data_IF_801784490093
#
_entry.id   IF_801784490093
#
_cell.length_a   1.000
_cell.length_b   1.000
_cell.length_c   1.000
_cell.angle_alpha   90.00
_cell.angle_beta   90.00
_cell.angle_gamma   90.00
#
_symmetry.space_group_name_H-M   'P 1'
#
loop_
_entity.id
_entity.type
_entity.pdbx_description
1 polymer ?
#
# COMPACT_ATOMS: atom_id res chain seq x y z
N UNK A 1 19.43 -29.48 13.17
CA UNK A 1 19.38 -28.35 13.84
C UNK A 1 18.60 -29.14 15.22
N UNK A 2 18.90 -27.96 16.29
CA UNK A 2 18.36 -28.97 17.26
C UNK A 2 16.41 -28.50 17.49
N UNK A 3 15.51 -29.44 17.89
CA UNK A 3 14.58 -29.37 18.16
C UNK A 3 13.77 -28.13 19.16
N UNK A 4 14.77 -28.22 20.27
CA UNK A 4 14.59 -27.21 21.37
C UNK A 4 14.78 -25.63 20.81
N UNK A 5 15.88 -25.60 20.16
CA UNK A 5 16.38 -24.25 19.67
C UNK A 5 15.02 -23.38 18.63
N UNK A 6 14.62 -23.83 17.84
CA UNK A 6 13.09 -23.94 17.09
C UNK A 6 11.92 -23.77 18.46
N UNK A 7 11.90 -24.29 18.87
CA UNK A 7 11.01 -24.20 19.77
C UNK A 7 10.86 -23.17 20.99
N UNK A 8 12.29 -22.70 21.52
CA UNK A 8 12.03 -21.12 21.93
C UNK A 8 12.14 -20.03 21.31
N UNK A 9 12.89 -20.38 20.32
CA UNK A 9 12.35 -19.21 19.03
C UNK A 9 11.14 -18.81 18.24
N UNK A 10 10.14 -20.08 18.32
CA UNK A 10 8.78 -19.59 18.00
C UNK A 10 7.96 -19.41 19.39
N UNK A 11 8.29 -19.84 20.90
CA UNK A 11 7.96 -19.32 21.84
C UNK A 11 7.82 -17.95 21.47
N UNK A 12 9.06 -17.17 21.46
CA UNK A 12 9.27 -15.55 21.95
C UNK A 12 8.48 -15.32 20.71
N UNK A 13 8.62 -15.56 19.54
CA UNK A 13 7.62 -14.68 18.38
C UNK A 13 6.42 -15.09 18.43
N UNK A 14 5.50 -16.26 19.12
CA UNK A 14 4.32 -16.34 18.80
C UNK A 14 4.16 -15.47 20.53
N UNK A 15 4.88 -15.49 21.68
CA UNK A 15 4.64 -14.43 22.66
C UNK A 15 4.60 -12.75 22.38
N UNK A 16 5.35 -12.63 21.19
CA UNK A 16 5.36 -11.38 20.90
C UNK A 16 4.47 -11.06 19.88
N UNK A 17 4.04 -11.44 19.09
CA UNK A 17 2.69 -11.83 18.15
C UNK A 17 1.96 -11.45 18.80
N UNK A 18 0.98 -11.87 19.94
CA UNK A 18 0.27 -12.30 21.37
C UNK A 18 -0.13 -10.96 21.75
N UNK A 19 1.28 -10.90 22.08
CA UNK A 19 1.43 -9.05 22.53
C UNK A 19 0.92 -7.85 21.87
N UNK A 20 1.61 -8.22 20.59
CA UNK A 20 1.33 -6.85 19.36
C UNK A 20 -0.16 -7.07 19.25
N UNK A 21 -0.74 -8.15 19.18
CA UNK A 21 -2.71 -8.69 18.76
C UNK A 21 -2.95 -8.00 19.69
N UNK A 22 -2.86 -8.44 20.82
CA UNK A 22 -3.67 -7.78 22.15
C UNK A 22 -3.65 -6.49 22.30
N UNK A 23 -2.13 -5.42 22.11
CA UNK A 23 -1.84 -4.54 21.84
C UNK A 23 -2.60 -3.71 20.91
N UNK A 24 -2.68 -3.95 19.57
CA UNK A 24 -3.92 -3.68 18.13
C UNK A 24 -5.14 -3.75 18.92
N UNK A 25 -5.78 -4.67 19.15
CA UNK A 25 -7.18 -5.20 19.63
C UNK A 25 -7.09 -3.99 20.86
N UNK A 26 -6.73 -3.15 21.74
CA UNK A 26 -7.13 -2.48 22.76
C UNK A 26 -7.13 -1.09 21.91
N UNK A 27 -6.02 -0.70 20.99
CA UNK A 27 -5.59 0.46 20.47
C UNK A 27 -6.59 0.40 19.38
N UNK A 28 -6.79 -0.28 18.66
CA UNK A 28 -7.94 -0.12 17.73
C UNK A 28 -9.36 0.99 18.69
N UNK A 29 -9.80 0.03 19.61
CA UNK A 29 -10.68 0.76 19.93
C UNK A 29 -10.58 2.36 20.90
N UNK A 30 -9.49 2.78 20.88
CA UNK A 30 -9.40 3.94 21.49
C UNK A 30 -9.64 4.96 20.54
N UNK A 31 -10.00 6.34 21.13
CA UNK A 31 -10.68 7.56 20.25
C UNK A 31 -9.64 8.18 19.78
N UNK A 32 -8.32 8.44 20.47
CA UNK A 32 -7.60 9.06 20.28
C UNK A 32 -6.97 8.20 19.08
N UNK A 33 -6.43 7.03 18.76
CA UNK A 33 -6.38 6.46 17.48
C UNK A 33 -7.36 5.98 16.38
N UNK A 34 -8.00 6.72 16.76
CA UNK A 34 -9.12 6.54 15.29
C UNK A 34 -8.59 6.93 14.10
N UNK A 35 -7.94 8.19 14.00
CA UNK A 35 -7.58 8.81 12.79
C UNK A 35 -6.02 7.92 12.17
N UNK A 36 -5.87 7.02 12.59
CA UNK A 36 -4.90 5.86 12.54
C UNK A 36 -5.52 4.57 11.75
N UNK A 37 -6.05 4.22 12.11
CA UNK A 37 -7.15 2.95 12.02
C UNK A 37 -7.93 2.83 10.68
N UNK A 38 -8.91 4.48 11.43
CA UNK A 38 -9.92 4.55 10.49
C UNK A 38 -10.05 5.31 9.64
N UNK A 39 -8.65 6.16 9.16
CA UNK A 39 -8.41 7.32 8.41
C UNK A 39 -9.37 7.03 7.24
N UNK A 40 -9.45 6.32 6.25
CA UNK A 40 -10.18 5.79 5.20
C UNK A 40 -11.54 6.45 5.47
N UNK A 41 -11.91 5.31 6.27
CA UNK A 41 -13.68 5.68 7.45
C UNK A 41 -14.03 7.40 7.28
N UNK A 42 -13.10 8.17 7.85
CA UNK A 42 -13.15 9.28 8.10
C UNK A 42 -12.91 10.06 7.03
N UNK A 43 -11.93 10.18 5.81
CA UNK A 43 -12.05 10.36 4.81
C UNK A 43 -13.10 10.56 3.92
N UNK A 44 -13.90 9.45 4.12
CA UNK A 44 -15.06 9.47 3.53
C UNK A 44 -16.15 9.77 4.21
N UNK A 45 -16.41 10.46 5.59
CA UNK A 45 -17.32 10.76 5.98
C UNK A 45 -18.61 9.91 6.75
N UNK A 46 -17.51 8.32 6.83
CA UNK A 46 -18.00 7.54 7.17
C UNK A 46 -17.99 7.14 9.11
N UNK A 47 -19.24 7.15 9.68
CA UNK A 47 -19.10 6.84 11.09
C UNK A 47 -18.49 5.44 12.02
N UNK A 48 -17.53 6.07 12.69
CA UNK A 48 -16.71 5.43 13.25
C UNK A 48 -17.49 4.50 14.34
N UNK A 49 -16.61 2.99 14.13
CA UNK A 49 -17.34 1.62 14.85
C UNK A 49 -17.07 1.88 16.53
N UNK A 50 -16.33 3.14 16.93
CA UNK A 50 -15.92 3.45 18.12
C UNK A 50 -17.02 3.97 19.35
N UNK A 51 -17.98 3.46 20.12
CA UNK A 51 -18.36 4.21 21.05
C UNK A 51 -17.70 5.30 22.13
N UNK A 52 -17.69 6.73 21.76
CA UNK A 52 -17.42 7.53 22.34
C UNK A 52 -17.27 7.86 23.86
N UNK A 53 -18.34 6.73 24.63
CA UNK A 53 -18.24 6.96 26.25
C UNK A 53 -17.13 5.57 26.69
N UNK A 54 -16.43 6.04 27.61
CA UNK A 54 -15.59 5.20 28.39
C UNK A 54 -15.94 4.09 28.82
N UNK A 55 -15.50 2.64 28.22
CA UNK A 55 -16.23 1.38 28.81
C UNK A 55 -15.05 0.29 29.57
N UNK A 56 -14.84 -0.14 30.43
CA UNK A 56 -13.95 -1.22 31.11
C UNK A 56 -13.42 -1.92 29.74
N UNK A 57 -14.94 -2.87 28.93
CA UNK A 57 -14.95 -3.54 27.93
C UNK A 57 -14.05 -2.75 26.82
N UNK A 58 -13.42 -1.91 26.80
CA UNK A 58 -12.91 -1.17 25.26
C UNK A 58 -10.82 -1.44 25.81
N UNK A 59 -10.61 -1.86 27.32
CA UNK A 59 -9.54 -2.49 27.40
C UNK A 59 -9.80 -3.50 27.22
N UNK A 60 -10.28 -4.56 26.79
CA UNK A 60 -10.39 -6.01 26.79
C UNK A 60 -9.99 -6.36 25.29
N UNK A 61 -8.77 -6.98 25.22
CA UNK A 61 -8.90 -7.31 23.53
C UNK A 61 -10.25 -8.07 23.29
N UNK A 62 -9.87 -7.98 21.80
CA UNK A 62 -11.52 -8.71 20.84
C UNK A 62 -10.88 -9.26 20.09
N UNK A 63 -10.95 -10.72 19.20
CA UNK A 63 -11.03 -11.14 18.22
C UNK A 63 -11.80 -10.79 17.04
N UNK A 64 -13.33 -10.21 17.73
CA UNK A 64 -14.26 -10.48 16.56
C UNK A 64 -14.09 -9.91 15.35
N UNK A 65 -13.24 -9.03 14.95
CA UNK A 65 -12.88 -8.22 13.87
C UNK A 65 -12.12 -9.48 13.01
N UNK A 66 -11.60 -10.53 13.53
CA UNK A 66 -10.48 -11.81 12.20
C UNK A 66 -11.99 -12.64 11.55
N UNK A 67 -12.94 -12.98 12.37
CA UNK A 67 -14.12 -13.68 11.38
C UNK A 67 -14.55 -12.36 10.23
N UNK A 68 -15.08 -11.05 10.49
CA UNK A 68 -15.25 -9.97 9.72
C UNK A 68 -14.31 -9.69 8.66
N UNK A 69 -12.96 -9.96 8.83
CA UNK A 69 -12.56 -10.06 7.88
C UNK A 69 -12.17 -10.99 6.80
N UNK A 70 -12.93 -12.26 7.21
CA UNK A 70 -12.59 -13.22 6.31
C UNK A 70 -14.20 -13.66 5.44
N UNK A 71 -15.01 -12.84 6.23
CA UNK A 71 -16.61 -12.26 5.64
C UNK A 71 -16.41 -11.73 4.46
N UNK A 72 -15.54 -10.62 3.92
CA UNK A 72 -15.39 -9.89 3.10
C UNK A 72 -15.52 -10.81 1.78
N UNK A 73 -16.69 -10.27 1.05
CA UNK A 73 -16.86 -10.49 -0.50
C UNK A 73 -15.59 -9.70 -1.26
N UNK A 74 -15.50 -10.87 -2.24
CA UNK A 74 -14.04 -10.36 -3.67
C UNK A 74 -14.39 -9.23 -3.88
N UNK A 75 -15.91 -9.44 -4.54
CA UNK A 75 -16.73 -7.72 -5.01
C UNK A 75 -16.51 -6.66 -3.91
N UNK A 76 -16.74 -6.49 -2.98
CA UNK A 76 -16.70 -5.86 -2.21
C UNK A 76 -15.25 -5.10 -2.22
N UNK A 77 -14.09 -6.20 -1.90
CA UNK A 77 -12.37 -5.63 -1.89
C UNK A 77 -12.40 -4.47 -3.39
N UNK A 78 -12.99 -5.32 -4.24
CA UNK A 78 -12.52 -4.51 -5.91
C UNK A 78 -12.99 -3.32 -6.30
N UNK A 79 -15.02 -2.95 -5.37
CA UNK A 79 -15.00 -1.98 -4.83
C UNK A 79 -14.76 -1.06 -4.18
N UNK A 80 -14.27 -1.56 -2.74
CA UNK A 80 -14.01 -0.48 -1.86
C UNK A 80 -12.44 -0.33 -1.93
N UNK A 81 -11.65 -1.34 -2.57
CA UNK A 81 -9.86 -1.30 -2.28
C UNK A 81 -9.16 -1.25 -3.69
N UNK A 82 -9.89 -1.57 -4.50
CA UNK A 82 -9.20 -1.57 -6.08
C UNK A 82 -9.22 -3.32 -6.00
N UNK A 83 -8.59 -2.94 -7.77
CA UNK A 83 -8.15 -4.01 -8.09
C UNK A 83 -6.56 -4.98 -7.78
N UNK A 84 -5.86 -3.72 -7.51
CA UNK A 84 -4.28 -3.92 -6.99
C UNK A 84 -4.45 -5.14 -5.91
N UNK A 85 -5.33 -4.41 -4.60
CA UNK A 85 -5.54 -4.75 -3.41
C UNK A 85 -6.00 -6.06 -3.47
N UNK A 86 -7.20 -6.35 -4.54
CA UNK A 86 -7.82 -8.03 -4.64
C UNK A 86 -6.74 -9.19 -5.47
N UNK A 87 -5.81 -8.26 -5.79
CA UNK A 87 -4.78 -9.50 -6.88
C UNK A 87 -3.82 -9.55 -5.41
N UNK A 88 -3.19 -8.89 -4.54
CA UNK A 88 -2.80 -9.08 -3.64
C UNK A 88 -3.50 -10.30 -2.38
N UNK A 89 -4.46 -10.05 -2.39
CA UNK A 89 -5.18 -10.97 -1.28
C UNK A 89 -5.19 -12.07 -1.81
N UNK A 90 -5.42 -12.17 -3.54
CA UNK A 90 -5.81 -13.76 -4.09
C UNK A 90 -4.34 -14.56 -4.23
N UNK A 91 -3.08 -13.53 -4.15
CA UNK A 91 -1.57 -13.78 -3.90
C UNK A 91 -1.70 -14.80 -2.52
N UNK A 92 -1.97 -14.18 -1.30
CA UNK A 92 -2.55 -15.10 -0.25
C UNK A 92 -3.08 -16.18 -0.35
N UNK A 93 -4.08 -15.73 -0.64
CA UNK A 93 -5.44 -17.46 -0.60
C UNK A 93 -4.31 -18.12 -1.56
N UNK A 94 -3.96 -17.99 -2.47
CA UNK A 94 -3.12 -19.02 -3.33
C UNK A 94 -1.78 -19.96 -2.30
N UNK A 95 -1.22 -19.23 -1.94
CA UNK A 95 0.25 -19.22 -1.31
C UNK A 95 -0.77 -19.82 0.07
N UNK A 96 -1.79 -19.69 0.80
CA UNK A 96 -2.38 -20.39 1.71
C UNK A 96 -2.92 -21.65 1.09
N UNK A 97 -3.83 -21.78 0.75
CA UNK A 97 -3.85 -23.54 -0.02
C UNK A 97 -2.85 -24.05 -0.79
N UNK A 98 -1.44 -23.63 -1.55
CA UNK A 98 -0.41 -24.43 -2.22
C UNK A 98 0.41 -25.01 -0.73
N UNK A 99 0.53 -23.95 0.42
CA UNK A 99 1.71 -24.45 1.57
C UNK A 99 0.77 -25.31 2.49
N UNK A 100 -0.67 -25.61 2.47
CA UNK A 100 -1.27 -26.19 3.20
C UNK A 100 -1.16 -27.58 2.47
N UNK A 101 -1.15 -27.69 1.52
CA UNK A 101 -1.24 -28.82 0.46
C UNK A 101 0.34 -29.79 0.58
N UNK A 102 1.05 -28.64 0.42
CA UNK A 102 2.62 -29.38 0.72
C UNK A 102 2.74 -29.75 2.12
N UNK A 103 2.13 -29.03 3.31
CA UNK A 103 2.46 -29.50 4.60
C UNK A 103 1.78 -30.52 4.71
N UNK A 104 0.62 -30.84 4.33
CA UNK A 104 -0.41 -32.22 4.70
C UNK A 104 0.91 -33.48 3.97
N UNK A 105 1.09 -32.94 2.68
CA UNK A 105 1.96 -34.03 2.01
C UNK A 105 3.43 -34.19 2.68
N UNK A 106 3.82 -33.10 3.11
CA UNK A 106 5.19 -33.19 3.95
C UNK A 106 5.22 -34.43 5.28
N UNK A 107 4.06 -33.63 6.11
CA UNK A 107 4.01 -34.38 7.35
C UNK A 107 3.60 -35.94 7.43
N UNK A 108 2.29 -35.91 6.16
CA UNK A 108 1.63 -37.21 6.19
C UNK A 108 2.72 -38.41 5.29
N UNK A 109 3.37 -37.85 4.60
CA UNK A 109 3.95 -39.08 3.54
C UNK A 109 5.74 -38.76 3.62
N UNK A 110 6.38 -37.28 3.41
CA UNK A 110 7.72 -37.37 3.42
C UNK A 110 8.09 -37.65 4.71
N UNK A 111 7.82 -36.72 5.96
CA UNK A 111 8.21 -37.23 7.08
C UNK A 111 8.21 -38.52 7.19
N UNK A 112 7.40 -39.75 7.20
CA UNK A 112 7.39 -40.75 7.76
C UNK A 112 8.67 -41.66 6.56
N UNK A 113 8.18 -41.30 5.38
CA UNK A 113 8.87 -42.01 4.50
C UNK A 113 10.26 -41.89 4.96
N UNK A 114 11.29 -40.52 5.34
CA UNK A 114 12.46 -40.06 6.01
C UNK A 114 12.96 -40.77 6.84
N UNK A 115 12.15 -40.80 8.01
CA UNK A 115 12.24 -41.55 9.28
C UNK A 115 12.61 -42.75 9.29
N UNK A 116 11.17 -43.37 9.05
CA UNK A 116 11.45 -44.93 8.18
C UNK A 116 12.83 -44.95 7.87
N UNK A 117 13.67 -44.23 7.36
CA UNK A 117 14.98 -44.98 6.19
C UNK A 117 16.42 -45.05 7.15
N UNK A 118 15.93 -44.59 8.17
CA UNK A 118 17.10 -44.76 9.40
C UNK A 118 17.93 -46.05 9.46
N UNK A 119 19.47 -45.74 9.10
CA UNK A 119 20.27 -46.70 8.75
C UNK A 119 20.26 -47.91 9.91
N UNK A 120 20.08 -48.93 9.65
CA UNK A 120 20.32 -49.93 10.56
C UNK A 120 21.83 -50.30 10.73
N UNK A 121 22.60 -48.92 11.53
CA UNK A 121 23.82 -49.11 11.82
C UNK A 121 23.80 -48.69 13.16
N UNK A 122 23.92 -50.47 13.98
CA UNK A 122 24.88 -50.00 15.23
C UNK A 122 25.32 -49.21 15.69
N UNK A 123 24.82 -48.29 16.52
CA UNK A 123 25.71 -47.09 17.53
C UNK A 123 24.40 -46.64 18.25
N UNK A 124 23.91 -46.67 19.41
CA UNK A 124 22.45 -46.33 20.48
C UNK A 124 22.89 -44.70 20.38
N UNK A 125 23.29 -44.05 19.23
CA UNK A 125 23.52 -42.24 19.47
C UNK A 125 22.00 -41.86 18.46
N UNK A 126 21.03 -41.90 19.79
CA UNK A 126 19.78 -41.33 19.24
C UNK A 126 20.06 -39.81 18.69
N UNK A 127 20.52 -39.62 17.62
CA UNK A 127 20.45 -38.26 17.76
C UNK A 127 19.17 -37.73 17.82
N UNK A 128 18.76 -36.94 18.28
CA UNK A 128 17.60 -35.78 18.90
C UNK A 128 17.76 -34.50 17.45
N UNK A 129 18.16 -35.19 16.17
CA UNK A 129 18.47 -33.97 15.46
C UNK A 129 17.26 -34.09 14.12
N UNK A 130 16.52 -33.11 13.85
CA UNK A 130 15.87 -33.22 12.80
C UNK A 130 15.94 -33.45 11.41
N UNK A 131 17.78 -33.56 11.48
CA UNK A 131 17.88 -34.61 9.89
C UNK A 131 17.27 -35.54 9.87
N UNK A 132 16.86 -36.29 10.56
CA UNK A 132 15.94 -37.92 10.80
C UNK A 132 14.98 -37.75 9.88
N UNK A 133 14.33 -36.53 9.67
CA UNK A 133 12.63 -36.55 8.86
C UNK A 133 13.52 -35.46 7.47
N UNK A 134 14.39 -35.29 7.16
CA UNK A 134 14.97 -35.35 5.72
C UNK A 134 15.25 -36.07 4.71
N UNK A 135 15.88 -35.86 3.66
CA UNK A 135 16.15 -36.51 2.37
C UNK A 135 17.28 -36.95 2.79
N UNK A 136 18.46 -36.55 3.74
CA UNK A 136 19.91 -36.95 4.28
C UNK A 136 19.52 -38.16 5.26
N UNK A 137 18.35 -38.51 5.65
CA UNK A 137 18.20 -39.68 6.27
C UNK A 137 18.28 -41.14 5.11
N UNK A 138 17.86 -40.47 3.90
CA UNK A 138 17.59 -41.45 2.76
C UNK A 138 18.85 -42.38 2.07
N UNK A 139 19.48 -43.45 2.21
CA UNK A 139 20.61 -43.85 1.14
C UNK A 139 20.34 -43.63 -0.15
N UNK A 140 21.44 -42.94 -0.20
CA UNK A 140 21.57 -43.07 -2.30
C UNK A 140 21.47 -44.43 -2.88
N UNK A 141 20.81 -44.52 -3.62
CA UNK A 141 20.28 -45.54 -4.55
C UNK A 141 19.38 -46.22 -3.93
N UNK A 142 18.43 -45.94 -2.74
CA UNK A 142 17.10 -46.14 -2.15
C UNK A 142 15.73 -46.31 -3.47
N UNK A 143 15.29 -47.00 -3.61
CA UNK A 143 13.88 -46.76 -3.76
C UNK A 143 12.85 -45.73 -3.21
N UNK A 144 13.08 -45.42 -2.24
CA UNK A 144 12.54 -44.52 -1.53
C UNK A 144 12.08 -42.92 -2.04
N UNK A 145 13.57 -42.65 -2.71
CA UNK A 145 13.90 -41.41 -3.34
C UNK A 145 12.71 -41.47 -4.45
N UNK A 146 11.83 -42.50 -5.01
CA UNK A 146 11.16 -42.08 -5.77
C UNK A 146 9.71 -41.63 -5.10
N UNK A 147 9.71 -42.05 -4.01
CA UNK A 147 8.33 -41.53 -3.36
C UNK A 147 8.64 -39.89 -3.14
N UNK A 148 10.15 -38.87 -3.48
CA UNK A 148 10.36 -37.83 -3.49
C UNK A 148 10.05 -37.19 -4.64
N UNK A 149 10.61 -38.06 -5.92
CA UNK A 149 10.05 -37.68 -7.20
C UNK A 149 9.30 -37.41 -7.37
N UNK A 150 8.01 -38.38 -6.83
CA UNK A 150 6.68 -38.51 -7.40
C UNK A 150 5.74 -37.07 -6.37
N UNK A 151 6.12 -37.24 -5.27
CA UNK A 151 5.76 -35.95 -4.78
C UNK A 151 6.05 -34.53 -5.55
N UNK A 152 7.21 -34.34 -5.86
CA UNK A 152 7.99 -33.25 -6.92
C UNK A 152 6.97 -32.87 -8.11
N UNK A 153 6.64 -34.21 -8.93
CA UNK A 153 6.12 -33.94 -9.73
C UNK A 153 4.34 -33.86 -9.63
N UNK A 154 3.73 -33.92 -8.56
CA UNK A 154 2.60 -34.06 -8.36
C UNK A 154 2.29 -32.52 -7.73
N UNK A 155 3.26 -31.59 -7.14
CA UNK A 155 3.13 -30.61 -6.14
C UNK A 155 3.24 -29.67 -7.31
N UNK A 156 4.55 -29.72 -8.10
CA UNK A 156 4.64 -28.93 -9.55
C UNK A 156 3.61 -28.86 -10.43
N UNK A 157 2.97 -30.02 -10.88
CA UNK A 157 1.92 -30.22 -11.51
C UNK A 157 0.91 -29.50 -10.84
N UNK A 158 0.59 -29.66 -9.67
CA UNK A 158 -0.61 -29.03 -8.78
C UNK A 158 -0.49 -27.49 -8.56
N UNK A 159 1.24 -26.61 -8.63
CA UNK A 159 1.19 -25.55 -8.39
C UNK A 159 0.83 -25.03 -9.84
N UNK A 160 1.28 -25.57 -10.69
CA UNK A 160 0.94 -24.70 -12.20
C UNK A 160 -0.52 -24.78 -12.57
N UNK A 161 -1.28 -26.03 -12.39
CA UNK A 161 -2.61 -25.52 -12.41
C UNK A 161 -3.38 -24.84 -11.25
N UNK A 162 -3.02 -24.76 -10.52
CA UNK A 162 -3.47 -23.81 -8.87
C UNK A 162 -2.61 -22.25 -9.81
N UNK A 163 -1.86 -22.40 -10.57
CA UNK A 163 -1.60 -21.02 -11.03
C UNK A 163 -2.59 -20.47 -12.36
N UNK A 164 -2.55 -21.48 -12.82
CA UNK A 164 -3.35 -21.12 -14.20
C UNK A 164 -4.78 -21.56 -14.10
N UNK A 165 -5.38 -21.54 -12.72
CA UNK A 165 -6.80 -21.11 -12.66
C UNK A 165 -7.09 -20.03 -12.09
N UNK A 166 -5.73 -19.73 -11.29
CA UNK A 166 -5.84 -17.80 -10.92
C UNK A 166 -5.28 -16.72 -11.97
N UNK A 167 -4.41 -17.13 -12.69
CA UNK A 167 -3.84 -16.28 -13.76
C UNK A 167 -5.30 -15.92 -14.22
N UNK A 168 -6.04 -17.06 -15.01
CA UNK A 168 -7.43 -16.74 -15.43
C UNK A 168 -8.43 -15.77 -14.83
N UNK A 169 -8.54 -16.46 -13.25
CA UNK A 169 -9.70 -15.58 -12.50
C UNK A 169 -8.91 -13.83 -12.22
N UNK A 170 -7.84 -13.63 -12.21
CA UNK A 170 -7.28 -11.93 -12.08
C UNK A 170 -7.33 -11.86 -13.47
N UNK A 171 -7.06 -12.34 -14.74
CA UNK A 171 -7.80 -11.67 -15.84
C UNK A 171 -9.15 -11.64 -16.20
N UNK A 172 -10.10 -12.32 -16.14
CA UNK A 172 -11.46 -12.30 -16.04
C UNK A 172 -11.40 -10.50 -15.37
N UNK A 173 -11.69 -10.83 -14.34
CA UNK A 173 -11.53 -9.63 -13.21
C UNK A 173 -10.88 -8.35 -13.96
N UNK A 174 -9.79 -8.23 -14.37
CA UNK A 174 -9.13 -7.51 -15.06
C UNK A 174 -9.75 -6.85 -15.89
N UNK A 175 -10.27 -7.62 -17.01
CA UNK A 175 -11.28 -7.43 -18.45
C UNK A 175 -11.95 -6.67 -17.71
N UNK A 176 -12.83 -7.41 -16.75
CA UNK A 176 -13.93 -6.60 -16.18
C UNK A 176 -14.06 -5.28 -15.69
N UNK A 177 -12.70 -5.03 -14.83
CA UNK A 177 -12.71 -3.99 -14.21
C UNK A 177 -12.41 -2.30 -15.39
N UNK A 178 -11.68 -2.61 -16.47
CA UNK A 178 -11.36 -2.12 -17.65
C UNK A 178 -12.55 -1.45 -18.28
N UNK A 179 -13.57 -2.58 -18.12
CA UNK A 179 -14.75 -2.40 -19.10
C UNK A 179 -15.42 -1.42 -18.17
N UNK A 180 -15.83 -1.50 -16.72
CA UNK A 180 -16.22 -0.31 -15.88
C UNK A 180 -16.02 0.46 -15.99
N UNK A 181 -14.34 0.98 -15.47
CA UNK A 181 -13.76 2.00 -15.62
C UNK A 181 -13.28 3.04 -17.19
N UNK A 182 -14.65 2.33 -18.10
CA UNK A 182 -13.90 3.04 -19.81
C UNK A 182 -13.97 4.83 -19.84
N UNK A 183 -14.23 5.40 -18.62
CA UNK A 183 -14.18 7.08 -19.10
C UNK A 183 -12.92 7.85 -17.89
N UNK A 184 -12.18 6.83 -17.41
CA UNK A 184 -10.79 6.91 -16.97
C UNK A 184 -9.85 8.31 -17.70
N UNK A 185 -9.00 8.89 -17.42
CA UNK A 185 -8.32 9.76 -18.25
C UNK A 185 -7.30 9.22 -18.80
N UNK A 186 -6.58 8.02 -17.67
CA UNK A 186 -5.16 7.49 -18.21
C UNK A 186 -5.63 6.53 -19.10
N UNK A 187 -7.18 6.39 -19.97
CA UNK A 187 -7.09 6.19 -21.07
C UNK A 187 -7.03 6.61 -22.63
N UNK A 188 -6.68 7.55 -22.64
CA UNK A 188 -6.86 8.35 -23.58
C UNK A 188 -5.64 9.52 -22.93
N UNK A 189 -5.16 9.42 -22.38
CA UNK A 189 -3.57 10.20 -22.11
C UNK A 189 -2.41 9.35 -22.20
N UNK A 190 -1.30 9.62 -23.39
CA UNK A 190 -0.58 9.23 -23.82
C UNK A 190 0.93 9.71 -23.81
N UNK A 191 1.77 8.87 -22.94
CA UNK A 191 3.00 10.01 -22.54
C UNK A 191 4.22 9.64 -23.72
N UNK A 192 4.33 10.84 -24.24
CA UNK A 192 5.23 10.84 -25.50
C UNK A 192 6.54 11.26 -25.02
N UNK A 193 7.89 10.52 -25.01
CA UNK A 193 9.45 10.85 -24.53
C UNK A 193 9.97 11.22 -26.08
N UNK A 194 11.24 11.89 -26.41
CA UNK A 194 12.22 11.88 -27.02
C UNK A 194 11.44 12.81 -28.18
N UNK A 195 10.92 14.10 -27.93
CA UNK A 195 10.47 15.10 -28.53
C UNK A 195 11.68 15.80 -28.92
N UNK A 196 11.61 15.74 -30.37
CA UNK A 196 12.60 16.51 -31.11
C UNK A 196 12.61 18.02 -30.71
N UNK A 197 13.11 19.12 -31.09
CA UNK A 197 13.25 20.63 -31.24
C UNK A 197 12.28 20.91 -32.68
N UNK A 198 11.40 21.44 -32.51
CA UNK A 198 11.07 22.30 -33.96
C UNK A 198 11.87 23.36 -34.51
N UNK A 199 12.27 23.10 -36.09
CA UNK A 199 13.58 24.36 -36.35
C UNK A 199 12.54 25.38 -36.83
N UNK A 200 11.26 25.31 -37.08
CA UNK A 200 10.38 27.06 -37.33
C UNK A 200 10.32 27.86 -36.21
N UNK A 201 9.74 26.99 -35.26
CA UNK A 201 9.40 27.78 -33.98
C UNK A 201 10.64 27.57 -32.59
N UNK A 202 11.51 26.83 -32.85
CA UNK A 202 12.09 26.33 -31.79
C UNK A 202 11.71 26.53 -30.73
N UNK A 203 10.84 25.28 -30.56
CA UNK A 203 10.16 24.89 -29.43
C UNK A 203 9.76 23.64 -29.63
N UNK A 204 9.47 22.39 -28.49
CA UNK A 204 9.37 20.95 -28.42
C UNK A 204 7.96 20.95 -28.41
N UNK A 205 7.43 21.25 -27.83
CA UNK A 205 5.47 21.55 -28.02
C UNK A 205 4.82 21.89 -29.39
N UNK A 206 5.10 22.95 -30.07
CA UNK A 206 5.20 23.13 -31.39
C UNK A 206 5.01 21.60 -32.71
N UNK A 207 6.13 21.29 -32.58
CA UNK A 207 6.76 19.38 -32.59
C UNK A 207 5.39 18.72 -32.66
N UNK A 208 5.31 18.66 -31.40
CA UNK A 208 3.94 17.88 -30.74
C UNK A 208 2.47 17.91 -31.40
N UNK A 209 2.13 19.57 -31.12
CA UNK A 209 0.64 19.89 -31.74
C UNK A 209 0.86 19.33 -33.75
N UNK A 210 1.97 20.09 -33.91
CA UNK A 210 2.22 19.44 -35.60
C UNK A 210 2.18 18.05 -36.36
N UNK A 211 2.82 17.22 -35.21
CA UNK A 211 2.97 15.54 -35.55
C UNK A 211 1.74 14.84 -35.19
N UNK A 212 1.04 14.88 -34.49
CA UNK A 212 -0.38 14.79 -33.95
C UNK A 212 -1.49 15.44 -34.52
N UNK A 213 -1.62 16.56 -35.06
CA UNK A 213 -2.67 17.07 -35.83
C UNK A 213 -2.82 16.77 -36.70
N UNK A 214 -1.31 16.22 -37.79
CA UNK A 214 -1.28 16.24 -39.17
C UNK A 214 -1.23 14.40 -39.51
N UNK A 215 -1.15 13.74 -38.40
CA UNK A 215 -1.05 11.86 -38.07
C UNK A 215 -2.74 11.87 -37.43
N UNK A 216 -3.08 12.42 -36.83
CA UNK A 216 -4.26 12.01 -36.20
C UNK A 216 -5.45 12.98 -35.87
N UNK A 217 -5.99 13.73 -36.87
CA UNK A 217 -6.81 15.34 -36.63
C UNK A 217 -8.21 14.60 -35.96
N UNK A 218 -8.77 13.51 -36.39
CA UNK A 218 -9.94 13.41 -35.62
C UNK A 218 -9.68 12.87 -33.98
N UNK A 219 -8.79 12.25 -33.18
CA UNK A 219 -8.82 11.69 -32.49
C UNK A 219 -7.92 12.55 -31.14
N UNK A 220 -7.04 13.56 -32.00
CA UNK A 220 -5.90 14.42 -30.90
C UNK A 220 -7.13 15.31 -30.43
N UNK A 221 -7.03 15.73 -29.13
CA UNK A 221 -7.74 16.97 -28.31
C UNK A 221 -6.57 17.87 -28.30
N UNK A 222 -5.32 17.24 -27.21
CA UNK A 222 -4.62 18.16 -26.60
C UNK A 222 -3.65 17.81 -26.28
N UNK A 223 -2.23 18.23 -25.96
CA UNK A 223 -0.73 18.05 -25.25
C UNK A 223 -0.87 19.06 -24.02
N UNK A 224 0.34 18.25 -23.27
CA UNK A 224 0.88 18.47 -22.33
C UNK A 224 2.18 18.65 -21.90
N UNK A 225 2.60 19.51 -21.37
CA UNK A 225 4.38 19.59 -21.64
C UNK A 225 5.10 19.22 -20.60
N UNK A 226 5.66 18.28 -19.99
CA UNK A 226 6.18 18.16 -18.82
C UNK A 226 7.39 18.89 -18.24
N UNK A 227 8.01 19.81 -17.51
CA UNK A 227 9.08 20.36 -17.64
C UNK A 227 9.94 20.12 -16.17
N UNK A 228 10.64 19.91 -16.42
CA UNK A 228 11.72 19.31 -14.77
C UNK A 228 11.53 20.99 -13.90
N UNK A 229 10.42 20.71 -13.14
CA UNK A 229 10.00 22.12 -11.93
C UNK A 229 10.59 21.61 -10.69
N UNK A 230 11.86 20.97 -10.55
CA UNK A 230 12.24 21.22 -9.42
C UNK A 230 12.31 22.17 -8.40
N UNK A 231 12.62 23.36 -8.47
CA UNK A 231 12.20 24.30 -8.01
C UNK A 231 10.58 24.54 -7.37
N UNK A 232 10.12 24.31 -8.64
CA UNK A 232 8.32 24.74 -7.95
C UNK A 232 8.06 23.29 -7.70
N UNK A 233 8.42 22.21 -7.21
CA UNK A 233 8.46 21.31 -6.31
C UNK A 233 8.20 21.29 -4.92
N UNK A 234 9.51 21.99 -5.10
CA UNK A 234 10.29 22.47 -3.45
C UNK A 234 9.70 24.10 -3.17
N UNK A 235 9.00 24.39 -3.62
CA UNK A 235 8.27 26.04 -3.16
C UNK A 235 6.74 24.91 -3.12
N UNK A 236 6.05 24.31 -3.54
CA UNK A 236 4.95 23.45 -3.61
C UNK A 236 5.04 22.87 -2.13
N UNK A 237 6.33 22.25 -1.82
CA UNK A 237 6.38 21.26 -0.38
C UNK A 237 6.29 22.29 0.18
N UNK A 238 7.01 23.69 0.77
CA UNK A 238 6.76 24.52 1.52
C UNK A 238 5.78 25.35 1.68
N UNK A 239 4.40 25.48 0.16
CA UNK A 239 3.33 25.88 1.02
C UNK A 239 2.21 25.08 1.72
N UNK A 240 2.45 23.68 1.04
CA UNK A 240 1.89 22.04 1.93
C UNK A 240 2.31 22.31 3.03
N UNK A 241 3.90 22.42 3.90
CA UNK A 241 4.26 22.56 5.15
C UNK A 241 3.82 23.53 6.15
N UNK A 242 3.52 25.04 5.08
CA UNK A 242 3.08 26.03 6.10
C UNK A 242 1.39 25.98 6.14
N UNK A 243 1.05 25.43 5.16
CA UNK A 243 -0.54 25.21 5.67
C UNK A 243 -0.92 24.30 6.51
N UNK A 244 -0.07 23.41 6.57
CA UNK A 244 -0.05 22.20 7.28
C UNK A 244 0.04 23.17 8.69
N UNK A 245 1.09 23.94 8.96
CA UNK A 245 1.38 24.52 10.61
C UNK A 245 0.48 25.24 10.95
N UNK A 246 -0.15 26.01 9.61
CA UNK A 246 -1.38 27.04 9.78
C UNK A 246 -2.76 26.05 10.44
N UNK A 247 -2.97 25.05 10.05
CA UNK A 247 -4.04 24.24 10.11
C UNK A 247 -3.98 23.28 11.81
N UNK A 248 -2.56 23.18 11.84
CA UNK A 248 -2.00 22.71 13.43
C UNK A 248 -2.18 23.92 14.21
N UNK A 249 -1.87 25.14 13.92
CA UNK A 249 -2.18 26.21 15.00
C UNK A 249 -3.74 26.84 15.21
N UNK A 250 -4.38 26.51 14.19
CA UNK A 250 -5.93 26.77 14.25
C UNK A 250 -6.47 25.69 14.68
N UNK A 251 -6.23 24.23 15.47
CA UNK A 251 -6.90 23.26 15.89
C UNK A 251 -6.43 23.43 17.31
N UNK A 252 -5.24 24.63 17.65
CA UNK A 252 -4.39 24.23 19.10
C UNK A 252 -5.84 24.94 20.24
N UNK A 253 -7.00 26.27 19.91
CA UNK A 253 -7.95 26.19 20.45
C UNK A 253 -8.99 25.16 20.86
N UNK A 254 -9.23 24.51 19.70
CA UNK A 254 -10.20 23.27 19.88
C UNK A 254 -10.39 22.25 20.24
N UNK A 255 -8.71 21.52 20.82
CA UNK A 255 -8.54 20.86 21.66
C UNK A 255 -7.92 21.15 23.35
N UNK A 256 -8.43 22.00 23.49
CA UNK A 256 -8.24 22.77 24.91
C UNK A 256 -9.73 22.49 25.71
N UNK A 257 -10.80 22.21 25.20
CA UNK A 257 -12.38 22.09 25.22
C UNK A 257 -12.40 20.25 25.53
N UNK A 258 -11.56 19.56 25.54
CA UNK A 258 -10.93 18.34 25.31
C UNK A 258 -10.73 17.38 26.03
N UNK A 259 -9.62 18.65 26.75
CA UNK A 259 -8.43 17.54 27.62
C UNK A 259 -9.29 17.31 29.25
N UNK A 260 -10.02 16.64 29.26
CA UNK A 260 -10.89 16.16 30.55
C UNK A 260 -9.60 15.01 31.05
N UNK A 261 -9.10 15.43 31.84
CA UNK A 261 -8.93 13.84 33.05
C UNK A 261 -7.96 13.07 33.44
N UNK A 262 -7.17 12.63 32.24
CA UNK A 262 -5.69 12.24 32.07
C UNK A 262 -4.83 12.69 31.60
N UNK A 263 -4.53 14.00 30.57
CA UNK A 263 -3.23 13.95 30.29
C UNK A 263 -2.19 14.86 31.66
N UNK A 264 -3.07 15.23 32.58
CA UNK A 264 -1.95 16.39 33.66
C UNK A 264 -1.00 15.75 34.44
N UNK A 265 -1.11 14.07 34.30
CA UNK A 265 -0.13 13.57 34.69
C UNK A 265 1.13 13.11 34.37
N UNK A 266 1.49 13.21 32.92
CA UNK A 266 2.76 13.14 32.42
C UNK A 266 2.65 14.01 31.43
N UNK A 267 2.34 15.50 31.18
CA UNK A 267 2.56 16.48 30.50
C UNK A 267 2.97 17.79 30.98
N UNK A 268 3.43 18.07 31.99
CA UNK A 268 4.70 19.06 32.72
C UNK A 268 5.74 18.95 31.57
N UNK A 269 5.82 20.25 31.31
CA UNK A 269 6.95 20.65 30.16
C UNK A 269 7.24 20.46 28.82
N UNK A 270 6.22 21.53 28.31
CA UNK A 270 5.92 21.60 26.81
C UNK A 270 5.43 23.27 26.80
N UNK A 271 6.51 24.30 27.64
CA UNK A 271 5.94 25.72 26.69
C UNK A 271 6.34 25.74 25.52
N UNK A 272 4.95 26.29 24.58
CA UNK A 272 4.71 26.02 23.66
C UNK A 272 4.82 27.85 23.54
N UNK A 273 6.02 28.48 22.99
CA UNK A 273 6.03 29.91 22.17
C UNK A 273 4.85 30.18 21.74
N UNK A 274 3.77 30.98 21.41
CA UNK A 274 2.53 31.75 21.11
C UNK A 274 3.42 32.57 19.74
N UNK A 275 3.47 31.39 18.66
CA UNK A 275 3.56 32.46 17.41
C UNK A 275 2.53 32.63 16.41
N UNK A 276 1.85 33.58 16.30
CA UNK A 276 1.01 34.35 15.52
C UNK A 276 0.96 33.80 14.29
N UNK A 277 -0.75 33.19 14.14
CA UNK A 277 -1.35 32.50 12.79
C UNK A 277 -0.60 33.40 11.67
N UNK A 278 -1.05 34.89 11.93
CA UNK A 278 -1.13 35.93 10.53
C UNK A 278 0.49 35.84 10.02
N UNK A 279 1.59 35.58 10.49
CA UNK A 279 2.69 35.62 10.14
C UNK A 279 3.23 33.90 9.14
N UNK A 280 2.21 33.65 9.45
CA UNK A 280 2.12 32.19 8.31
C UNK A 280 1.48 31.96 7.29
N UNK A 281 0.07 32.89 7.47
CA UNK A 281 -0.61 33.28 6.47
C UNK A 281 0.19 34.24 5.67
N UNK A 282 0.55 35.18 6.08
CA UNK A 282 1.78 35.77 4.82
C UNK A 282 2.66 35.80 4.48
N UNK A 283 3.50 34.39 5.23
CA UNK A 283 4.19 33.67 3.92
C UNK A 283 3.86 32.68 3.43
N UNK A 284 2.62 32.21 3.46
CA UNK A 284 2.02 31.20 2.66
C UNK A 284 1.53 32.12 1.43
N UNK A 285 0.79 33.48 1.46
CA UNK A 285 0.38 34.39 0.41
C UNK A 285 1.70 34.79 -0.47
N UNK A 286 3.08 35.06 0.42
CA UNK A 286 4.37 35.30 -0.13
C UNK A 286 4.38 34.01 -1.03
N UNK A 287 4.39 32.79 -0.76
CA UNK A 287 5.03 31.65 -1.58
C UNK A 287 4.31 31.07 -2.80
N UNK A 288 2.75 31.27 -2.70
CA UNK A 288 1.71 31.30 -3.04
C UNK A 288 1.76 32.23 -4.79
N UNK A 289 2.84 33.80 -4.15
CA UNK A 289 2.71 34.27 -5.10
C UNK A 289 3.71 34.36 -6.04
N UNK A 290 5.14 34.20 -5.68
CA UNK A 290 6.21 33.01 -5.93
C UNK A 290 5.80 31.96 -7.12
N UNK A 291 5.39 30.99 -6.62
CA UNK A 291 4.83 29.58 -7.07
C UNK A 291 3.84 30.58 -8.38
N UNK A 292 3.18 31.36 -8.46
CA UNK A 292 2.57 31.97 -9.45
C UNK A 292 3.02 32.89 -10.31
N UNK A 293 4.05 33.58 -9.77
CA UNK A 293 5.20 34.35 -10.46
C UNK A 293 6.31 33.69 -11.61
N UNK A 294 6.51 32.19 -10.93
CA UNK A 294 7.56 31.28 -11.97
C UNK A 294 6.54 30.75 -12.44
N UNK A 295 5.32 30.35 -12.37
CA UNK A 295 4.55 29.83 -13.29
C UNK A 295 4.09 30.49 -14.31
N UNK A 296 3.55 31.73 -14.22
CA UNK A 296 3.91 32.93 -15.01
C UNK A 296 5.10 33.14 -15.98
N UNK A 297 6.28 33.21 -15.23
CA UNK A 297 7.72 33.03 -16.13
C UNK A 297 7.63 31.91 -17.33
N UNK A 298 7.21 31.19 -16.78
CA UNK A 298 7.43 29.71 -17.56
C UNK A 298 6.45 29.45 -18.41
N UNK A 299 5.27 29.83 -18.02
CA UNK A 299 4.38 30.38 -19.05
C UNK A 299 4.24 31.37 -20.21
N UNK A 300 5.65 32.19 -19.74
CA UNK A 300 5.72 33.15 -20.82
C UNK A 300 6.70 32.89 -21.52
N UNK A 301 7.77 31.85 -21.11
CA UNK A 301 8.73 31.03 -21.70
C UNK A 301 8.56 30.72 -22.88
N UNK A 302 7.38 29.49 -22.75
CA UNK A 302 6.37 28.82 -23.47
C UNK A 302 5.87 29.83 -24.53
N UNK A 303 5.07 31.44 -24.23
CA UNK A 303 4.38 31.94 -24.93
C UNK A 303 5.30 32.74 -25.89
N UNK A 304 6.65 33.09 -25.74
CA UNK A 304 7.34 33.70 -26.53
C UNK A 304 7.66 32.84 -27.20
N UNK A 305 7.60 31.43 -26.80
CA UNK A 305 8.23 30.31 -27.83
C UNK A 305 7.53 30.10 -28.88
N UNK A 306 6.34 30.42 -28.93
CA UNK A 306 5.23 30.52 -29.88
C UNK A 306 4.08 29.28 -29.66
N UNK A 307 3.96 29.18 -28.26
CA UNK A 307 3.26 27.98 -27.99
C UNK A 307 1.47 28.15 -27.48
N UNK A 308 0.41 27.83 -28.19
CA UNK A 308 -0.79 28.25 -27.60
C UNK A 308 -1.07 27.50 -26.47
N UNK A 309 -2.12 28.52 -25.32
CA UNK A 309 -2.06 28.00 -24.14
C UNK A 309 -3.35 27.26 -23.96
N UNK A 310 -3.37 26.46 -22.59
CA UNK A 310 -4.95 25.51 -22.95
C UNK A 310 -6.04 26.34 -21.72
N UNK A 311 -7.01 26.38 -22.30
CA UNK A 311 -8.28 27.26 -21.80
C UNK A 311 -8.20 26.28 -20.34
N UNK A 312 -7.59 26.38 -19.30
CA UNK A 312 -8.51 25.71 -18.36
C UNK A 312 -7.77 26.33 -16.88
N UNK A 313 -7.49 27.50 -16.40
CA UNK A 313 -6.90 27.96 -14.77
C UNK A 313 -8.21 28.59 -14.34
N UNK A 314 -9.67 28.28 -14.61
CA UNK A 314 -10.50 28.97 -13.79
C UNK A 314 -11.70 27.94 -12.78
N UNK A 315 -10.56 26.88 -12.30
CA UNK A 315 -11.45 26.24 -11.70
C UNK A 315 -10.23 26.11 -10.01
N UNK A 316 -9.17 26.88 -10.08
CA UNK A 316 -8.69 26.53 -8.45
C UNK A 316 -8.51 27.99 -7.67
N UNK A 317 -9.25 28.63 -8.19
CA UNK A 317 -9.90 29.91 -7.61
C UNK A 317 -10.97 29.48 -6.55
N UNK A 318 -11.10 29.01 -6.75
CA UNK A 318 -12.76 28.20 -6.18
C UNK A 318 -12.23 27.54 -4.71
N UNK A 319 -10.76 26.92 -4.45
CA UNK A 319 -10.22 26.49 -3.56
C UNK A 319 -9.63 27.42 -2.39
N UNK A 320 -9.52 28.89 -2.33
CA UNK A 320 -9.18 29.81 -1.57
C UNK A 320 -10.05 30.97 -0.87
N UNK A 321 -11.37 30.35 -1.54
CA UNK A 321 -12.76 31.20 -0.85
C UNK A 321 -13.84 30.67 0.01
N UNK A 322 -12.89 29.33 0.59
CA UNK A 322 -13.44 28.57 1.73
C UNK A 322 -12.87 28.43 2.87
#
# INVERSE_FOLDING_TARGET
MKAESLLASAGINIGLALLIFTLFSVLKKQPFTAPIYFNRRIAAGEELPIDRHFSLRRLCPSVSWIPLAFRLSEEDVIRQRGLDAFVVLRLFKLGINFFTVCSLLGLLILAPVNYASQRYSTSNIISHSMDSFTISNVPKGSNRLWVHFSCLCFLTFYALSMLYKEYKGVLNKRIQCIGIQRHRPDYFTILVRGIPLCEEHNAHGCSVDHFFSKHYPSTYQAFEMIYEGKTIEELQKQAASIERKIVKSHQKPIKQLCRGFICNALCGIFKSHSVHPEFYEEKLKELCQRVRVQQCEVHLKAKIEGERVPEKIHLMDKKLHL
#
